data_IF_669644439146
#
_entry.id   IF_669644439146
#
_cell.length_a   1.000
_cell.length_b   1.000
_cell.length_c   1.000
_cell.angle_alpha   90.00
_cell.angle_beta   90.00
_cell.angle_gamma   90.00
#
_symmetry.space_group_name_H-M   'P 1'
#
loop_
_entity.id
_entity.type
_entity.pdbx_description
1 polymer ?
#
# COMPACT_ATOMS: atom_id res chain seq x y z
N UNK A 1 -0.27 1.79 4.14
CA UNK A 1 1.16 2.96 4.03
C UNK A 1 2.07 2.61 3.57
N UNK A 2 2.67 3.61 2.86
CA UNK A 2 3.42 3.25 1.61
C UNK A 2 4.26 2.07 1.49
N UNK A 3 4.95 1.62 0.46
CA UNK A 3 5.90 0.69 0.49
C UNK A 3 7.19 0.30 0.49
N UNK A 4 8.18 1.72 0.03
CA UNK A 4 8.82 2.26 0.47
C UNK A 4 9.16 2.89 1.82
N UNK A 5 8.13 3.31 2.79
CA UNK A 5 8.11 3.36 3.90
C UNK A 5 8.08 5.14 3.99
N UNK A 6 8.31 6.22 2.78
CA UNK A 6 8.21 7.62 2.88
C UNK A 6 7.29 8.22 3.79
N UNK A 7 6.34 7.81 4.42
CA UNK A 7 5.86 7.68 5.54
C UNK A 7 5.59 6.83 6.70
N UNK A 8 6.60 7.01 8.36
CA UNK A 8 6.76 6.33 9.54
C UNK A 8 6.68 7.12 10.34
N UNK A 9 6.87 6.82 11.61
CA UNK A 9 7.46 6.97 13.30
C UNK A 9 8.44 6.45 13.15
N UNK A 10 9.76 7.74 13.98
CA UNK A 10 11.06 6.95 14.23
C UNK A 10 10.86 6.48 15.42
N UNK A 11 11.92 6.12 16.23
CA UNK A 11 11.64 5.09 17.67
C UNK A 11 11.09 6.09 19.10
N UNK A 12 11.06 7.41 18.85
CA UNK A 12 10.73 8.40 19.44
C UNK A 12 9.36 9.02 19.13
N UNK A 13 8.66 8.15 18.45
CA UNK A 13 7.50 8.49 17.70
C UNK A 13 7.20 9.19 16.92
N UNK A 14 8.65 10.37 16.63
CA UNK A 14 8.50 11.48 15.70
C UNK A 14 7.51 11.49 14.32
N UNK A 15 6.81 11.33 13.49
CA UNK A 15 6.04 11.78 12.15
C UNK A 15 7.54 12.00 11.08
N UNK A 16 7.93 11.48 9.91
CA UNK A 16 8.45 11.60 9.00
C UNK A 16 7.97 11.46 7.52
N UNK A 17 7.69 12.56 6.61
CA UNK A 17 7.07 12.52 5.99
C UNK A 17 8.36 13.19 4.74
N UNK A 18 7.82 13.02 3.20
CA UNK A 18 8.45 13.82 2.48
C UNK A 18 8.35 15.30 2.57
N UNK A 19 7.06 15.81 2.93
CA UNK A 19 6.80 16.90 3.13
C UNK A 19 7.62 17.91 3.87
N UNK A 20 8.19 16.81 4.96
CA UNK A 20 9.49 17.59 5.67
C UNK A 20 8.51 18.77 6.83
N UNK A 21 9.37 19.78 6.82
CA UNK A 21 8.55 20.99 7.84
C UNK A 21 7.65 21.86 7.31
N UNK A 22 7.10 21.41 6.24
CA UNK A 22 5.95 21.91 5.57
C UNK A 22 4.71 21.11 6.27
N UNK A 23 4.93 19.79 6.38
CA UNK A 23 3.59 19.17 7.37
C UNK A 23 3.03 19.81 8.02
N UNK A 24 2.18 19.79 8.18
CA UNK A 24 0.80 20.33 9.07
C UNK A 24 0.58 19.48 9.88
N UNK A 25 0.69 20.55 11.44
CA UNK A 25 0.45 19.33 12.88
C UNK A 25 -0.52 19.30 12.90
N UNK A 26 -0.74 18.30 13.82
CA UNK A 26 -2.51 17.89 14.01
C UNK A 26 -2.51 16.54 13.93
N UNK A 27 -1.76 15.68 13.05
CA UNK A 27 -2.21 14.57 12.21
C UNK A 27 -2.12 13.58 13.97
N UNK A 28 -3.28 12.82 13.74
CA UNK A 28 -3.21 11.46 14.72
C UNK A 28 -2.20 10.63 14.89
N UNK A 29 -1.72 10.06 13.52
CA UNK A 29 -1.30 9.00 12.89
C UNK A 29 -0.48 8.59 11.72
N UNK A 30 0.41 8.07 11.27
CA UNK A 30 0.80 7.92 10.23
C UNK A 30 -0.11 7.61 9.06
N UNK A 31 -1.72 7.16 9.56
CA UNK A 31 -2.10 6.46 8.06
C UNK A 31 -3.01 7.88 7.69
N UNK A 32 -2.99 9.22 8.99
CA UNK A 32 -3.21 10.41 8.64
C UNK A 32 -2.37 11.07 7.59
N UNK A 33 -0.68 10.86 8.22
CA UNK A 33 -0.15 11.39 7.44
C UNK A 33 -0.01 10.95 5.95
N UNK A 34 -0.45 9.72 5.40
CA UNK A 34 -0.20 9.25 4.41
C UNK A 34 -1.53 9.93 3.34
N UNK A 35 -2.73 9.82 3.80
CA UNK A 35 -3.93 10.36 3.51
C UNK A 35 -3.45 12.04 2.67
N UNK A 36 -2.35 12.84 3.01
CA UNK A 36 -1.87 13.91 3.13
C UNK A 36 -1.18 14.05 1.51
N UNK A 37 -0.62 12.84 1.09
CA UNK A 37 0.27 13.13 -0.43
C UNK A 37 -0.33 12.83 -1.65
N UNK A 38 -1.55 11.99 -1.55
CA UNK A 38 -2.13 11.59 -3.18
C UNK A 38 -2.77 13.03 -3.37
N UNK A 39 -3.24 13.69 -3.06
CA UNK A 39 -3.71 15.15 -3.43
C UNK A 39 -2.34 16.27 -3.88
N UNK A 40 -1.14 15.98 -3.85
CA UNK A 40 -0.13 16.71 -3.98
C UNK A 40 0.51 15.57 -5.49
N UNK A 41 0.15 14.58 -5.76
CA UNK A 41 0.96 13.53 -7.14
C UNK A 41 -0.14 14.06 -8.10
N UNK A 42 0.50 14.85 -9.46
CA UNK A 42 -0.09 14.86 -10.85
C UNK A 42 -0.49 13.81 -11.43
N UNK A 43 -0.45 12.36 -11.16
CA UNK A 43 -0.41 10.96 -11.45
C UNK A 43 -1.72 10.40 -10.89
N UNK A 44 -2.26 11.20 -9.61
CA UNK A 44 -3.09 10.82 -8.64
C UNK A 44 -4.26 11.53 -8.62
N UNK A 45 -3.98 12.55 -7.56
CA UNK A 45 -5.64 13.46 -7.38
C UNK A 45 -5.39 14.79 -7.79
N UNK A 46 -4.01 15.86 -8.07
CA UNK A 46 -3.83 16.65 -8.10
C UNK A 46 -4.53 16.87 -9.55
N UNK A 47 -3.99 16.61 -10.89
CA UNK A 47 -4.36 16.49 -12.32
C UNK A 47 -3.12 17.31 -12.32
N UNK A 48 -3.41 17.29 -13.93
CA UNK A 48 -2.36 18.22 -14.89
C UNK A 48 -2.30 19.85 -15.18
N UNK A 49 -1.87 20.34 -15.43
CA UNK A 49 -1.97 21.75 -15.86
C UNK A 49 -2.90 22.16 -16.68
N UNK A 50 -4.30 22.92 -16.52
CA UNK A 50 -4.94 23.11 -17.84
C UNK A 50 -6.14 21.97 -17.55
N UNK A 51 -6.09 21.13 -17.06
CA UNK A 51 -7.45 19.73 -16.49
C UNK A 51 -9.07 20.85 -16.18
N UNK A 52 -9.53 20.66 -16.64
CA UNK A 52 -10.93 20.63 -15.96
C UNK A 52 -11.65 19.94 -14.98
N UNK A 53 -12.14 20.33 -14.03
CA UNK A 53 -13.09 19.46 -13.50
C UNK A 53 -14.40 18.96 -13.93
N UNK A 54 -15.00 17.73 -13.53
CA UNK A 54 -16.26 17.34 -14.16
C UNK A 54 -17.41 18.45 -14.26
N UNK A 55 -17.42 19.45 -13.69
CA UNK A 55 -18.55 20.58 -13.97
C UNK A 55 -17.76 21.45 -15.00
N UNK A 56 -16.89 20.75 -15.68
CA UNK A 56 -16.07 21.54 -17.02
C UNK A 56 -15.56 23.11 -16.45
N UNK A 57 -15.53 23.32 -15.36
CA UNK A 57 -14.54 24.39 -14.61
C UNK A 57 -13.15 24.28 -14.28
N UNK A 58 -12.12 25.45 -14.24
CA UNK A 58 -10.37 25.55 -14.36
C UNK A 58 -10.36 24.26 -13.12
N UNK A 59 -9.40 23.39 -13.14
CA UNK A 59 -9.12 22.33 -11.96
C UNK A 59 -7.78 23.59 -11.04
N UNK A 60 -7.83 24.13 -10.27
CA UNK A 60 -7.14 25.40 -9.38
C UNK A 60 -5.93 24.60 -8.79
N UNK A 61 -6.35 23.06 -8.36
CA UNK A 61 -5.27 22.73 -7.36
C UNK A 61 -3.87 22.26 -8.61
N UNK A 62 -4.61 22.15 -9.98
CA UNK A 62 -3.23 21.48 -11.05
C UNK A 62 -2.62 22.82 -11.42
N UNK A 63 -3.14 23.95 -11.02
CA UNK A 63 -2.16 25.64 -11.24
C UNK A 63 -1.61 25.47 -10.64
N UNK A 64 -1.39 24.98 -9.34
CA UNK A 64 -0.39 25.36 -8.07
C UNK A 64 1.22 25.14 -8.01
N UNK A 65 2.02 25.45 -7.75
CA UNK A 65 3.38 24.83 -7.92
C UNK A 65 3.93 23.19 -7.56
N UNK A 66 4.52 22.94 -7.70
CA UNK A 66 4.80 21.68 -7.49
C UNK A 66 5.82 21.55 -5.75
N UNK A 67 6.10 22.78 -5.48
CA UNK A 67 6.49 23.06 -4.31
C UNK A 67 6.03 23.57 -3.22
N UNK A 68 4.64 23.62 -3.44
CA UNK A 68 3.63 24.15 -2.46
C UNK A 68 3.04 23.97 -1.63
N UNK A 69 3.06 22.23 -0.94
CA UNK A 69 2.03 21.32 -0.36
C UNK A 69 1.34 21.70 0.33
N UNK A 70 1.26 23.59 1.30
CA UNK A 70 0.61 23.88 2.03
C UNK A 70 -0.76 24.78 1.22
N UNK A 71 0.12 25.01 0.25
CA UNK A 71 -0.97 25.99 -1.06
C UNK A 71 -2.13 24.62 -1.36
N UNK A 72 -1.64 23.71 -1.85
CA UNK A 72 -2.62 22.71 -2.45
C UNK A 72 -3.52 22.26 -1.18
N UNK A 73 -3.13 22.23 -0.04
CA UNK A 73 -3.96 21.79 1.29
C UNK A 73 -4.41 22.54 1.32
N UNK A 74 -4.24 23.79 1.32
CA UNK A 74 -5.11 24.85 1.59
C UNK A 74 -6.46 25.32 0.82
N UNK A 75 -5.78 25.14 -0.70
CA UNK A 75 -6.99 25.07 -1.97
C UNK A 75 -8.02 23.94 -1.29
N UNK A 76 -7.63 22.82 -1.08
CA UNK A 76 -8.68 21.47 -0.91
C UNK A 76 -9.36 22.03 0.29
N UNK A 77 -9.01 22.47 1.51
CA UNK A 77 -9.91 23.46 2.44
C UNK A 77 -10.82 24.24 1.68
N UNK A 78 -10.49 25.00 0.89
CA UNK A 78 -11.12 26.02 0.10
C UNK A 78 -12.59 25.18 -0.51
N UNK A 79 -12.13 24.48 -1.19
CA UNK A 79 -12.97 23.54 -1.90
C UNK A 79 -13.96 22.68 -1.22
N UNK A 80 -13.43 22.45 0.07
CA UNK A 80 -14.19 21.81 1.16
C UNK A 80 -15.13 22.43 1.62
N UNK A 81 -14.93 23.81 2.07
CA UNK A 81 -15.64 25.08 2.79
C UNK A 81 -16.94 25.43 1.72
N UNK A 82 -17.18 24.99 0.17
CA UNK A 82 -17.68 25.89 -0.56
C UNK A 82 -18.87 24.71 -0.80
N UNK A 83 -18.92 23.78 0.04
CA UNK A 83 -20.18 22.78 0.03
C UNK A 83 -20.34 22.81 1.87
N UNK A 84 -21.47 23.36 2.03
CA UNK A 84 -22.36 23.47 3.36
C UNK A 84 -22.31 22.10 3.79
N UNK A 85 -22.60 21.22 3.40
CA UNK A 85 -22.95 20.18 4.00
C UNK A 85 -21.58 19.75 4.41
N UNK A 86 -20.37 19.62 3.78
CA UNK A 86 -19.24 19.37 4.28
C UNK A 86 -19.46 20.01 5.29
N UNK A 87 -19.02 21.60 5.54
CA UNK A 87 -18.99 22.68 6.45
C UNK A 87 -19.65 22.21 7.98
N UNK A 88 -21.04 21.74 7.51
CA UNK A 88 -21.62 20.60 8.92
C UNK A 88 -21.20 19.56 9.52
N UNK A 89 -20.64 18.72 8.52
CA UNK A 89 -19.99 17.11 9.13
C UNK A 89 -18.68 17.89 9.78
N UNK A 90 -18.56 18.89 8.89
CA UNK A 90 -16.86 19.04 10.16
C UNK A 90 -17.29 19.78 11.41
N UNK A 91 -17.95 20.89 11.90
CA UNK A 91 -18.56 21.20 12.61
C UNK A 91 -19.18 20.46 13.59
N UNK A 92 -20.00 19.29 13.38
CA UNK A 92 -20.34 18.10 14.22
C UNK A 92 -19.01 17.43 14.49
N UNK A 93 -18.13 17.22 13.94
CA UNK A 93 -16.95 16.17 14.22
C UNK A 93 -15.79 16.71 14.99
N UNK A 94 -15.79 18.52 15.03
CA UNK A 94 -15.09 19.27 15.71
C UNK A 94 -15.76 20.49 16.67
N UNK A 95 -16.70 19.72 17.34
CA UNK A 95 -17.17 21.14 17.43
C UNK A 95 -16.90 22.17 18.32
N UNK A 96 -15.55 21.76 18.66
CA UNK A 96 -14.77 23.11 19.07
C UNK A 96 -13.98 23.82 18.19
N UNK A 97 -13.60 24.13 17.38
CA UNK A 97 -13.54 24.60 16.17
C UNK A 97 -13.87 24.83 15.15
N UNK A 98 -14.26 26.77 14.77
CA UNK A 98 -14.92 26.56 13.71
C UNK A 98 -14.24 25.88 12.08
N UNK A 99 -15.03 25.86 11.38
CA UNK A 99 -14.03 25.73 9.79
C UNK A 99 -13.19 26.23 9.21
N UNK A 100 -13.19 27.41 9.42
CA UNK A 100 -11.59 28.16 8.91
C UNK A 100 -10.46 28.11 10.19
N UNK A 101 -11.00 27.50 11.13
CA UNK A 101 -9.96 27.29 12.29
C UNK A 101 -9.11 25.70 11.60
N UNK A 102 -10.04 24.64 11.21
CA UNK A 102 -9.79 23.65 10.51
C UNK A 102 -8.59 23.71 9.36
N UNK A 103 -7.84 23.10 9.04
CA UNK A 103 -6.16 22.82 8.00
C UNK A 103 -6.96 21.02 7.07
N UNK A 104 -6.18 20.95 6.37
CA UNK A 104 -5.93 20.04 6.04
C UNK A 104 -5.66 18.64 6.72
N UNK A 105 -4.88 18.64 7.73
CA UNK A 105 -4.41 17.52 8.81
C UNK A 105 -6.12 17.25 9.36
N UNK A 106 -6.54 18.02 9.57
CA UNK A 106 -8.20 17.71 10.18
C UNK A 106 -8.98 16.33 9.06
N UNK A 107 -8.84 16.92 7.97
CA UNK A 107 -9.68 16.54 6.49
C UNK A 107 -8.78 14.80 6.50
N UNK A 108 -7.62 14.94 6.71
CA UNK A 108 -7.10 13.66 6.51
C UNK A 108 -6.85 12.33 7.96
N UNK A 109 -7.34 13.26 9.19
CA UNK A 109 -7.44 12.18 10.26
C UNK A 109 -8.85 11.70 10.04
N UNK A 110 -9.70 12.79 9.28
CA UNK A 110 -10.91 11.98 8.72
C UNK A 110 -11.29 10.69 7.90
N UNK A 111 -9.97 11.29 6.84
CA UNK A 111 -9.79 9.72 5.74
C UNK A 111 -9.64 8.66 6.83
N UNK A 112 -8.50 8.73 7.61
CA UNK A 112 -7.64 7.91 8.30
C UNK A 112 -8.57 6.97 9.63
N UNK A 113 -9.86 8.27 10.01
CA UNK A 113 -10.78 7.69 11.13
C UNK A 113 -11.77 6.26 9.64
N UNK A 114 -11.82 6.75 8.83
CA UNK A 114 -13.03 6.15 7.95
C UNK A 114 -11.94 4.76 7.38
N UNK A 115 -10.90 4.80 7.02
CA UNK A 115 -9.82 4.06 6.74
C UNK A 115 -10.05 2.65 7.76
N UNK A 116 -9.14 3.18 8.76
CA UNK A 116 -9.49 2.24 10.00
C UNK A 116 -11.07 1.55 10.58
N UNK A 117 -12.01 2.29 10.60
CA UNK A 117 -13.49 1.83 10.49
C UNK A 117 -13.42 0.85 9.38
N UNK A 118 -13.57 1.41 8.37
CA UNK A 118 -14.17 0.86 7.40
C UNK A 118 -13.72 -0.58 6.92
N UNK A 119 -12.31 -0.57 6.64
CA UNK A 119 -11.29 -1.62 6.34
C UNK A 119 -10.82 -2.64 7.11
N UNK A 120 -11.48 -2.69 8.37
CA UNK A 120 -11.50 -3.74 9.69
C UNK A 120 -12.44 -4.58 9.53
N UNK A 121 -11.21 -5.97 8.90
CA UNK A 121 -11.69 -7.26 8.56
C UNK A 121 -11.34 -8.14 10.04
N UNK A 122 -11.82 -8.06 11.01
CA UNK A 122 -11.16 -9.04 12.44
C UNK A 122 -11.41 -10.49 12.16
N UNK A 123 -12.43 -10.86 11.07
CA UNK A 123 -13.13 -11.92 11.68
C UNK A 123 -12.27 -13.04 10.18
N UNK A 124 -11.32 -13.60 10.60
CA UNK A 124 -10.56 -14.69 9.46
C UNK A 124 -10.73 -15.78 10.12
N UNK A 125 -11.14 -16.76 9.27
CA UNK A 125 -10.89 -18.40 9.55
C UNK A 125 -9.65 -18.64 10.62
N UNK A 126 -8.78 -18.17 10.22
CA UNK A 126 -7.81 -18.31 10.83
C UNK A 126 -7.52 -17.83 12.51
N UNK A 127 -8.26 -16.66 12.33
CA UNK A 127 -8.60 -16.12 13.99
C UNK A 127 -9.05 -16.90 15.06
N UNK A 128 -10.46 -17.81 14.22
CA UNK A 128 -11.41 -19.04 15.02
C UNK A 128 -10.49 -20.23 15.14
N UNK A 129 -9.50 -20.61 14.48
CA UNK A 129 -8.63 -21.10 14.42
C UNK A 129 -7.95 -21.20 15.50
N UNK A 130 -7.29 -19.94 15.90
CA UNK A 130 -6.59 -19.63 17.22
C UNK A 130 -7.46 -19.31 18.25
N UNK A 131 -9.09 -19.23 18.24
CA UNK A 131 -9.63 -19.21 19.22
C UNK A 131 -10.30 -20.25 20.02
N UNK A 132 -9.83 -21.25 18.83
CA UNK A 132 -9.99 -22.57 19.63
C UNK A 132 -10.73 -23.56 18.57
N UNK A 133 -11.52 -22.91 17.39
CA UNK A 133 -12.27 -24.06 16.79
C UNK A 133 -11.21 -24.47 15.93
N UNK A 134 -10.81 -25.63 16.30
CA UNK A 134 -9.90 -26.63 14.85
C UNK A 134 -10.42 -27.04 14.15
N UNK A 135 -12.06 -26.77 13.36
CA UNK A 135 -13.00 -26.61 12.52
C UNK A 135 -12.54 -25.88 11.26
N UNK A 136 -12.74 -24.55 12.03
CA UNK A 136 -12.64 -23.04 11.14
C UNK A 136 -11.74 -23.33 9.94
N UNK A 137 -10.29 -24.18 9.72
CA UNK A 137 -9.15 -24.61 8.87
C UNK A 137 -9.35 -25.82 8.37
N UNK A 138 -9.20 -26.48 7.27
CA UNK A 138 -8.94 -27.32 7.04
C UNK A 138 -7.60 -28.20 7.61
N UNK A 139 -7.36 -29.68 7.39
CA UNK A 139 -6.32 -30.05 7.38
C UNK A 139 -5.22 -29.78 6.51
N UNK A 140 -5.23 -29.55 5.24
CA UNK A 140 -4.18 -29.16 4.00
C UNK A 140 -3.80 -27.43 4.70
N UNK A 141 -5.14 -26.59 4.95
CA UNK A 141 -4.50 -25.37 5.75
C UNK A 141 -3.57 -25.44 7.05
N UNK A 142 -3.59 -26.63 7.68
CA UNK A 142 -2.77 -26.69 9.41
C UNK A 142 -1.77 -27.32 8.86
N UNK A 143 -1.78 -27.92 7.71
CA UNK A 143 -0.01 -28.32 7.34
C UNK A 143 0.68 -27.09 6.45
N UNK A 144 -0.13 -26.34 5.95
CA UNK A 144 0.20 -25.29 5.61
C UNK A 144 0.57 -23.88 6.18
N UNK A 145 0.22 -23.75 7.45
CA UNK A 145 0.40 -23.18 8.92
C UNK A 145 1.86 -23.69 9.41
N UNK A 146 1.79 -24.88 9.54
CA UNK A 146 2.70 -25.36 9.60
C UNK A 146 4.96 -25.35 8.69
N UNK A 147 4.03 -25.36 7.74
CA UNK A 147 5.21 -25.10 6.42
C UNK A 147 5.75 -23.53 6.81
N UNK A 148 4.64 -22.77 6.79
CA UNK A 148 4.84 -21.00 6.76
C UNK A 148 5.39 -20.67 7.50
N UNK A 149 5.51 -21.18 9.67
CA UNK A 149 5.99 -21.12 10.35
C UNK A 149 7.29 -21.40 10.94
N UNK A 150 7.36 -22.70 9.98
CA UNK A 150 8.33 -23.45 10.13
C UNK A 150 9.41 -23.00 9.04
N UNK A 151 9.58 -24.60 8.06
CA UNK A 151 10.54 -24.90 7.14
C UNK A 151 10.38 -24.16 6.02
N UNK A 152 9.29 -23.03 5.83
CA UNK A 152 9.21 -22.62 4.55
C UNK A 152 9.90 -21.15 4.74
N UNK A 153 10.12 -20.46 5.69
CA UNK A 153 10.81 -19.51 6.37
C UNK A 153 9.84 -18.04 6.27
N UNK A 154 8.53 -18.75 5.88
CA UNK A 154 7.99 -17.43 5.66
C UNK A 154 7.81 -15.98 6.77
N UNK A 155 7.18 -16.66 8.31
CA UNK A 155 7.29 -16.13 9.24
C UNK A 155 8.30 -15.36 9.64
N UNK A 156 9.62 -15.21 8.95
CA UNK A 156 10.52 -15.00 9.21
C UNK A 156 10.31 -13.41 9.15
N UNK A 157 9.57 -12.81 8.21
CA UNK A 157 9.24 -11.69 7.67
C UNK A 157 8.02 -11.37 7.86
N UNK A 158 6.84 -12.14 7.60
CA UNK A 158 5.50 -12.06 7.98
C UNK A 158 5.01 -12.58 9.57
N UNK A 159 5.16 -12.28 10.08
CA UNK A 159 5.05 -12.77 11.75
C UNK A 159 3.83 -11.48 11.97
N UNK A 160 3.58 -12.20 13.40
CA UNK A 160 2.94 -11.18 14.43
C UNK A 160 1.49 -11.50 13.56
N UNK A 161 0.19 -10.93 14.61
CA UNK A 161 -1.16 -10.77 14.41
C UNK A 161 -1.30 -10.32 12.94
N UNK A 162 -0.28 -9.27 12.21
CA UNK A 162 -0.43 -8.52 11.04
C UNK A 162 0.08 -9.73 10.02
N UNK A 163 0.49 -10.31 10.46
CA UNK A 163 1.70 -11.03 9.37
C UNK A 163 2.55 -10.36 8.50
N UNK A 164 3.33 -9.29 9.35
CA UNK A 164 4.41 -8.97 9.04
C UNK A 164 5.15 -8.13 10.22
N UNK A 165 6.10 -7.97 9.93
CA UNK A 165 7.54 -7.07 10.57
C UNK A 165 7.48 -5.56 10.81
N UNK A 166 7.00 -5.68 9.59
CA UNK A 166 6.83 -4.03 8.95
C UNK A 166 8.21 -3.33 8.46
N UNK A 167 9.25 -4.51 8.79
CA UNK A 167 10.89 -4.11 8.24
C UNK A 167 10.87 -4.13 6.51
N UNK A 168 11.98 -3.86 5.91
CA UNK A 168 12.20 -3.23 4.74
C UNK A 168 13.17 -4.34 3.74
N UNK A 169 12.79 -4.95 2.92
CA UNK A 169 13.67 -6.27 2.43
C UNK A 169 13.57 -6.43 0.88
N UNK A 170 14.76 -6.62 0.41
CA UNK A 170 14.68 -6.56 -1.02
C UNK A 170 14.33 -8.11 -1.39
N UNK A 171 13.04 -8.83 -2.42
CA UNK A 171 12.62 -9.84 -2.27
C UNK A 171 13.18 -10.63 -3.72
N UNK A 172 13.40 -9.15 -4.41
CA UNK A 172 13.89 -9.56 -6.08
C UNK A 172 12.86 -9.59 -7.28
N UNK A 173 11.84 -8.43 -6.43
CA UNK A 173 10.59 -8.52 -7.70
C UNK A 173 11.28 -7.56 -8.96
N UNK A 174 10.39 -8.38 -10.22
CA UNK A 174 10.76 -7.90 -11.70
C UNK A 174 10.38 -6.27 -11.63
N UNK A 175 11.14 -5.48 -12.48
CA UNK A 175 11.19 -3.95 -12.06
C UNK A 175 10.29 -3.71 -13.63
N UNK A 176 9.03 -3.03 -13.07
CA UNK A 176 8.04 -2.46 -14.12
C UNK A 176 7.38 -0.90 -14.59
N UNK A 177 7.02 -0.43 -14.81
CA UNK A 177 6.39 0.79 -14.96
C UNK A 177 7.29 2.10 -15.51
N UNK A 178 6.76 3.25 -14.56
CA UNK A 178 7.22 4.70 -14.93
C UNK A 178 8.86 4.54 -13.59
N UNK A 179 8.97 4.06 -13.00
CA UNK A 179 9.94 4.05 -11.58
C UNK A 179 9.43 5.14 -11.14
N UNK A 180 10.78 5.38 -10.08
CA UNK A 180 10.61 6.53 -9.18
C UNK A 180 11.36 7.95 -9.20
N UNK A 181 10.92 9.09 -9.09
CA UNK A 181 11.87 10.07 -8.69
C UNK A 181 12.99 9.87 -9.81
N UNK A 182 14.09 10.45 -9.54
CA UNK A 182 15.71 10.34 -10.30
C UNK A 182 15.67 9.07 -10.48
N UNK A 183 15.37 8.02 -9.84
CA UNK A 183 15.98 6.54 -10.54
C UNK A 183 14.91 6.26 -11.32
N UNK A 184 14.16 6.80 -11.74
CA UNK A 184 13.18 6.26 -12.96
C UNK A 184 13.98 5.85 -14.38
N UNK A 185 13.67 5.11 -15.16
CA UNK A 185 11.93 3.41 -14.81
C UNK A 185 12.40 2.91 -13.52
N UNK A 186 13.62 3.00 -12.77
CA UNK A 186 13.29 2.10 -11.46
C UNK A 186 12.86 3.05 -10.62
N UNK A 187 12.24 1.57 -9.43
CA UNK A 187 12.19 1.80 -8.24
C UNK A 187 13.20 1.99 -7.15
N UNK A 188 13.79 2.37 -6.83
CA UNK A 188 14.78 2.27 -5.87
C UNK A 188 14.00 1.70 -4.24
N UNK A 189 12.88 2.09 -4.26
CA UNK A 189 12.43 1.61 -2.93
C UNK A 189 12.98 2.27 -2.09
N UNK A 190 13.24 1.75 -0.64
CA UNK A 190 13.72 2.04 0.33
C UNK A 190 15.05 3.25 0.47
N UNK A 191 15.84 2.80 -0.66
CA UNK A 191 16.81 3.98 -0.79
C UNK A 191 16.54 5.13 -1.05
N UNK A 192 15.48 5.40 -2.22
CA UNK A 192 14.99 6.87 -1.89
C UNK A 192 14.50 7.53 -0.47
N UNK A 193 14.16 6.90 0.24
CA UNK A 193 13.93 7.58 1.76
C UNK A 193 15.34 7.63 2.81
N UNK A 194 16.08 6.72 2.67
CA UNK A 194 17.36 6.53 3.66
C UNK A 194 18.57 7.02 2.90
N UNK A 195 18.86 7.39 1.56
CA UNK A 195 19.99 7.57 1.21
C UNK A 195 20.79 6.42 1.32
N UNK A 196 20.32 5.46 1.57
CA UNK A 196 21.82 4.02 1.62
C UNK A 196 21.40 3.12 0.79
N UNK A 197 22.54 2.90 -0.15
CA UNK A 197 22.31 1.52 -1.26
C UNK A 197 22.12 0.44 -0.66
N UNK A 198 22.46 0.14 1.27
CA UNK A 198 22.13 -1.21 1.75
C UNK A 198 20.32 -1.35 1.34
N UNK A 199 19.84 -0.22 1.15
CA UNK A 199 18.30 -0.45 1.47
C UNK A 199 17.81 -0.89 0.19
N UNK A 200 19.10 -0.10 -1.31
CA UNK A 200 18.06 -0.64 -2.48
C UNK A 200 17.30 -1.79 -3.09
N UNK A 201 15.76 -1.35 -3.37
CA UNK A 201 14.98 -2.83 -4.07
C UNK A 201 14.19 -3.21 -2.45
N UNK A 202 14.28 -2.71 -1.29
CA UNK A 202 13.80 -3.16 -0.10
C UNK A 202 12.75 -1.80 0.01
N UNK A 203 11.76 -2.82 -0.29
CA UNK A 203 10.25 -2.74 0.08
C UNK A 203 9.57 -3.00 1.78
N UNK A 204 8.72 -2.32 1.73
CA UNK A 204 8.13 -3.25 3.44
C UNK A 204 7.22 -3.89 2.82
N UNK A 205 7.45 -4.85 3.85
CA UNK A 205 6.80 -6.52 4.36
C UNK A 205 5.40 -6.18 3.95
N UNK A 206 4.48 -6.56 3.38
CA UNK A 206 2.94 -6.31 4.06
C UNK A 206 1.89 -6.78 4.28
N UNK A 207 0.82 -6.70 5.27
CA UNK A 207 0.18 -8.23 5.69
C UNK A 207 -0.22 -8.56 5.11
N UNK A 208 -0.35 -9.59 5.26
CA UNK A 208 -0.67 -11.13 4.70
C UNK A 208 -2.45 -11.55 5.00
N UNK A 209 -3.05 -10.25 5.53
CA UNK A 209 -4.57 -10.42 5.93
C UNK A 209 -5.25 -9.92 4.62
N UNK A 210 -5.92 -10.88 4.19
CA UNK A 210 -7.00 -10.52 3.12
C UNK A 210 -6.17 -10.40 1.42
N UNK A 211 -5.16 -11.41 1.90
CA UNK A 211 -3.94 -11.38 0.43
C UNK A 211 -4.90 -11.94 -0.45
N UNK A 212 -5.74 -12.81 -0.65
CA UNK A 212 -6.62 -13.35 -1.53
C UNK A 212 -7.06 -12.38 -2.58
N UNK A 213 -7.72 -11.23 -1.87
CA UNK A 213 -8.47 -10.31 -3.00
C UNK A 213 -7.17 -8.63 -3.27
N UNK A 214 -6.66 -9.39 -3.48
CA UNK A 214 -5.27 -7.79 -3.61
C UNK A 214 -4.31 -8.20 -4.55
N UNK A 215 -5.13 -9.27 -5.51
CA UNK A 215 -4.33 -9.40 -6.88
C UNK A 215 -4.31 -8.20 -7.54
N UNK A 216 -3.42 -7.49 -8.63
CA UNK A 216 -2.13 -8.39 -8.69
C UNK A 216 -1.32 -8.18 -7.35
N UNK A 217 0.29 -9.12 -6.95
CA UNK A 217 0.37 -8.56 -6.08
C UNK A 217 2.43 -8.01 -6.28
N UNK A 218 2.97 -7.55 -5.38
CA UNK A 218 4.19 -6.95 -5.15
C UNK A 218 4.58 -5.61 -5.11
N UNK A 219 5.01 -4.32 -4.63
CA UNK A 219 4.93 -3.07 -5.07
C UNK A 219 4.42 -2.39 -6.23
N UNK A 220 4.58 -3.09 -7.59
CA UNK A 220 4.42 -2.76 -8.76
C UNK A 220 3.19 -3.23 -9.54
N UNK A 221 2.90 -4.84 -8.67
CA UNK A 221 1.63 -5.28 -9.58
C UNK A 221 2.66 -6.51 -10.34
N UNK A 222 3.64 -6.68 -10.69
CA UNK A 222 4.42 -7.45 -11.41
C UNK A 222 3.78 -9.15 -11.11
N UNK A 223 2.90 -9.42 -10.12
CA UNK A 223 2.95 -10.78 -10.08
C UNK A 223 0.88 -10.82 -10.03
N UNK A 224 1.39 -11.54 -10.94
CA UNK A 224 -0.37 -11.44 -11.31
C UNK A 224 -1.59 -12.24 -10.06
N UNK A 225 -0.53 -13.27 -9.76
CA UNK A 225 -1.65 -15.13 -9.05
C UNK A 225 -0.53 -14.83 -8.04
N UNK A 226 -1.07 -16.40 -7.29
CA UNK A 226 -0.20 -16.94 -6.11
C UNK A 226 0.80 -17.79 -6.71
N UNK A 227 0.45 -18.49 -7.71
CA UNK A 227 1.46 -19.41 -8.09
C UNK A 227 2.79 -18.91 -8.96
N UNK A 228 3.09 -17.57 -9.42
CA UNK A 228 4.02 -16.79 -9.47
C UNK A 228 4.40 -16.61 -8.16
N UNK A 229 3.68 -15.85 -7.16
CA UNK A 229 4.24 -15.49 -5.89
C UNK A 229 5.20 -16.32 -5.43
N UNK A 230 4.18 -17.96 -5.30
CA UNK A 230 4.89 -18.82 -4.51
C UNK A 230 6.66 -19.52 -5.63
N UNK A 231 6.58 -19.59 -6.42
CA UNK A 231 7.34 -19.60 -7.66
C UNK A 231 8.57 -18.93 -7.41
N UNK A 232 8.05 -17.20 -7.41
CA UNK A 232 9.11 -16.23 -7.02
C UNK A 232 9.68 -16.56 -5.48
N UNK A 233 9.46 -16.75 -4.85
CA UNK A 233 10.01 -16.92 -3.63
C UNK A 233 10.85 -17.91 -3.45
N UNK A 234 10.55 -19.01 -4.28
CA UNK A 234 11.22 -20.61 -4.24
C UNK A 234 12.74 -20.22 -5.37
N UNK A 235 12.42 -19.46 -6.02
CA UNK A 235 13.39 -18.59 -6.89
C UNK A 235 13.49 -18.02 -7.32
N UNK A 236 13.83 -16.82 -7.17
CA UNK A 236 13.63 -14.98 -6.88
C UNK A 236 14.75 -14.76 -8.00
N UNK A 237 16.02 -15.62 -7.80
CA UNK A 237 17.01 -15.02 -8.95
C UNK A 237 16.27 -15.47 -10.08
N UNK A 238 15.90 -16.68 -10.95
CA UNK A 238 15.29 -17.39 -11.68
C UNK A 238 14.25 -17.00 -12.10
N UNK A 239 13.36 -16.49 -11.38
CA UNK A 239 12.21 -15.26 -11.17
C UNK A 239 12.26 -14.27 -12.13
N UNK A 240 13.50 -13.87 -11.68
CA UNK A 240 13.93 -12.15 -12.36
C UNK A 240 14.10 -12.52 -13.72
N UNK A 241 15.12 -13.53 -13.72
CA UNK A 241 16.02 -13.67 -15.10
C UNK A 241 14.86 -14.36 -16.71
N UNK A 242 14.12 -15.20 -15.93
CA UNK A 242 13.18 -15.18 -16.81
C UNK A 242 11.50 -15.12 -16.82
N UNK A 243 11.36 -14.06 -16.28
CA UNK A 243 10.19 -13.10 -16.33
C UNK A 243 9.68 -13.52 -17.97
N UNK A 244 8.01 -13.59 -17.60
CA UNK A 244 7.82 -13.70 -18.88
C UNK A 244 6.44 -12.17 -18.66
N UNK A 245 6.30 -11.47 -18.92
CA UNK A 245 5.43 -10.26 -19.16
C UNK A 245 4.30 -10.62 -20.03
N UNK A 246 3.93 -11.59 -21.00
CA UNK A 246 3.19 -12.14 -21.78
C UNK A 246 1.73 -11.88 -21.08
N UNK A 247 1.56 -12.24 -19.53
CA UNK A 247 0.20 -11.90 -19.11
C UNK A 247 -0.12 -10.72 -18.14
N UNK A 248 0.78 -9.75 -18.48
CA UNK A 248 1.20 -8.44 -17.86
C UNK A 248 -0.01 -7.85 -18.40
N UNK A 249 -1.12 -6.62 -18.13
CA UNK A 249 -1.57 -5.78 -18.84
C UNK A 249 -1.00 -4.89 -19.61
N UNK A 250 -1.16 -4.93 -21.21
CA UNK A 250 -0.65 -4.74 -22.00
C UNK A 250 0.33 -3.21 -22.04
N UNK A 251 -0.30 -2.22 -21.76
CA UNK A 251 0.32 -1.01 -21.30
C UNK A 251 1.83 -1.45 -20.43
N UNK A 252 1.84 -1.81 -19.61
CA UNK A 252 3.15 -2.25 -18.83
C UNK A 252 3.92 -3.25 -19.87
N UNK A 253 3.61 -4.21 -20.91
CA UNK A 253 5.10 -5.12 -21.13
C UNK A 253 6.10 -3.99 -21.18
N UNK A 254 5.54 -2.99 -21.92
CA UNK A 254 6.50 -2.81 -22.48
C UNK A 254 7.65 -1.72 -21.52
N UNK A 255 7.34 -1.63 -20.42
CA UNK A 255 7.90 -0.76 -19.20
C UNK A 255 8.73 -1.88 -18.01
N UNK A 256 8.84 -3.40 -18.99
CA UNK A 256 9.41 -4.11 -17.84
C UNK A 256 10.40 -4.27 -18.38
N UNK A 257 11.76 -3.87 -17.29
CA UNK A 257 13.14 -3.77 -17.24
C UNK A 257 13.61 -4.76 -17.17
N UNK A 258 14.27 -5.33 -18.17
CA UNK A 258 15.10 -6.98 -18.90
C UNK A 258 16.58 -6.98 -18.91
N UNK A 259 16.85 -6.11 -18.51
CA UNK A 259 18.55 -5.92 -18.79
C UNK A 259 19.51 -6.37 -17.80
N UNK A 260 20.45 -6.91 -18.27
CA UNK A 260 21.30 -8.13 -17.46
C UNK A 260 22.21 -7.42 -16.25
N UNK A 261 22.36 -6.23 -16.25
CA UNK A 261 23.04 -5.52 -15.49
C UNK A 261 22.42 -4.99 -14.60
N UNK A 262 20.70 -4.52 -14.94
CA UNK A 262 19.90 -4.53 -13.35
C UNK A 262 19.51 -5.40 -12.73
N UNK A 263 19.22 -6.72 -13.17
CA UNK A 263 18.88 -7.71 -13.07
C UNK A 263 20.26 -7.96 -11.94
N UNK A 264 21.09 -8.22 -12.50
CA UNK A 264 22.59 -8.55 -11.18
C UNK A 264 22.03 -7.43 -10.08
N UNK A 265 21.92 -6.46 -10.75
CA UNK A 265 21.98 -5.55 -9.30
C UNK A 265 20.73 -5.42 -8.53
N UNK A 266 20.06 -6.05 -8.87
CA UNK A 266 18.53 -6.30 -8.15
C UNK A 266 18.65 -7.55 -6.97
N UNK A 267 19.04 -8.83 -8.30
CA UNK A 267 20.36 -10.35 -7.76
C UNK A 267 21.02 -10.15 -5.99
N UNK A 268 21.57 -9.08 -6.28
CA UNK A 268 22.91 -8.52 -5.42
C UNK A 268 22.45 -7.79 -4.10
N UNK A 269 21.30 -7.63 -4.23
CA UNK A 269 20.65 -7.13 -2.88
C UNK A 269 19.63 -7.80 -1.90
N UNK A 270 19.45 -8.88 -2.60
CA UNK A 270 18.36 -10.07 -2.33
C UNK A 270 18.90 -10.18 -0.76
N UNK A 271 17.35 -10.28 0.24
CA UNK A 271 17.47 -10.53 1.67
C UNK A 271 17.90 -11.85 1.92
N UNK A 272 18.86 -12.24 2.98
CA UNK A 272 19.43 -13.51 3.49
C UNK A 272 18.43 -14.30 3.76
N UNK A 273 16.97 -13.82 4.44
CA UNK A 273 15.79 -14.35 5.37
C UNK A 273 15.20 -14.89 3.74
N UNK A 274 15.54 -14.53 2.50
CA UNK A 274 15.11 -15.79 1.37
C UNK A 274 15.28 -17.12 1.71
N UNK A 275 14.81 -18.20 2.07
CA UNK A 275 15.33 -19.05 2.41
C UNK A 275 14.57 -20.64 1.99
N UNK A 276 13.57 -20.33 0.96
CA UNK A 276 12.41 -20.95 0.38
C UNK A 276 13.38 -21.92 -0.92
N UNK A 277 13.42 -23.46 -0.90
CA UNK A 277 14.14 -23.89 -1.40
C UNK A 277 13.50 -23.95 -3.13
N UNK A 278 13.96 -23.93 -4.10
CA UNK A 278 13.25 -24.17 -5.41
C UNK A 278 12.27 -25.48 -5.61
N UNK A 279 12.64 -26.85 -5.13
CA UNK A 279 11.97 -27.90 -5.11
C UNK A 279 10.93 -27.75 -4.04
N UNK A 280 10.64 -27.17 -3.25
CA UNK A 280 10.45 -27.22 -1.73
C UNK A 280 8.36 -27.75 -2.24
N UNK A 281 7.72 -28.38 -1.20
CA UNK A 281 7.29 -29.27 -1.11
C UNK A 281 6.52 -28.96 -0.28
N UNK A 282 5.01 -28.34 -1.00
CA UNK A 282 3.66 -27.54 0.10
C UNK A 282 3.30 -26.44 -0.23
N UNK A 283 3.93 -25.72 -1.29
CA UNK A 283 3.37 -24.55 -1.95
C UNK A 283 1.43 -24.62 -1.91
N UNK A 284 0.98 -25.78 -1.96
CA UNK A 284 -0.40 -25.98 -2.53
C UNK A 284 -1.00 -25.39 -1.08
N UNK A 285 -0.36 -26.23 0.18
CA UNK A 285 -0.65 -26.57 2.07
C UNK A 285 -0.37 -25.13 2.29
N UNK A 286 0.67 -24.03 1.92
CA UNK A 286 0.97 -22.72 1.79
C UNK A 286 -0.34 -21.63 1.93
N UNK A 287 -0.35 -22.01 0.28
CA UNK A 287 -1.68 -21.53 -0.38
C UNK A 287 -2.65 -21.44 0.31
N UNK A 288 -2.97 -22.86 0.64
CA UNK A 288 -4.62 -22.83 1.11
C UNK A 288 -4.58 -22.14 2.75
N UNK A 289 -3.53 -22.26 3.57
CA UNK A 289 -3.49 -21.22 4.52
C UNK A 289 -3.35 -19.70 4.46
N UNK A 290 -2.87 -19.46 3.47
CA UNK A 290 -2.78 -17.96 3.23
C UNK A 290 -4.57 -17.16 3.00
N UNK A 291 -5.01 -18.75 2.15
CA UNK A 291 -6.82 -18.12 2.07
C UNK A 291 -7.31 -18.45 3.61
N UNK A 292 -6.96 -18.75 4.53
CA UNK A 292 -7.83 -18.65 5.76
C UNK A 292 -7.28 -17.43 6.39
N UNK A 293 -6.47 -16.54 6.33
CA UNK A 293 -6.32 -14.96 6.81
C UNK A 293 -7.06 -13.67 6.12
N UNK A 294 -8.24 -14.54 4.65
CA UNK A 294 -9.19 -13.72 4.33
C UNK A 294 -10.77 -13.90 5.26
N UNK A 295 -10.97 -12.64 5.92
CA UNK A 295 -12.16 -12.40 6.35
C UNK A 295 -13.41 -12.59 5.38
N UNK A 296 -14.17 -13.34 5.44
CA UNK A 296 -15.34 -13.34 4.67
C UNK A 296 -16.14 -11.90 4.03
N UNK A 297 -16.23 -11.19 4.86
CA UNK A 297 -16.68 -9.70 4.86
C UNK A 297 -15.92 -8.73 3.99
N UNK A 298 -14.55 -9.39 3.62
CA UNK A 298 -14.07 -8.26 2.75
C UNK A 298 -14.87 -8.79 1.00
N UNK A 299 -15.50 -9.95 0.69
CA UNK A 299 -16.24 -9.84 -0.55
C UNK A 299 -17.26 -9.32 -0.74
N UNK A 300 -18.39 -8.51 0.42
CA UNK A 300 -19.26 -7.96 0.68
C UNK A 300 -19.18 -7.06 1.47
N UNK A 301 -18.86 -5.61 0.71
CA UNK A 301 -18.70 -4.60 1.47
C UNK A 301 -19.54 -3.82 2.01
N UNK A 302 -20.70 -4.01 2.61
CA UNK A 302 -21.82 -3.46 3.40
C UNK A 302 -21.17 -2.21 3.59
N UNK A 303 -22.22 -1.46 3.24
CA UNK A 303 -22.20 0.28 3.83
C UNK A 303 -20.96 0.60 4.33
N UNK A 304 -19.84 0.06 3.46
CA UNK A 304 -17.88 1.36 3.50
C UNK A 304 -18.53 2.39 2.03
N UNK A 305 -19.22 1.82 1.34
CA UNK A 305 -19.31 2.82 0.29
C UNK A 305 -20.95 3.74 0.66
N UNK A 306 -20.82 4.97 1.06
CA UNK A 306 -21.97 5.51 1.03
C UNK A 306 -22.91 5.92 -0.84
N UNK A 307 -23.98 5.75 -0.52
CA UNK A 307 -25.30 5.62 -1.58
C UNK A 307 -24.31 7.36 -2.57
N UNK A 308 -24.39 8.10 -1.28
CA UNK A 308 -23.83 9.92 -2.03
C UNK A 308 -22.95 10.52 -1.54
N UNK A 309 -22.55 11.87 -2.08
CA UNK A 309 -21.71 12.12 -1.63
C UNK A 309 -22.12 13.47 -1.25
N UNK A 310 -21.55 14.35 -0.23
CA UNK A 310 -22.40 15.88 -0.30
C UNK A 310 -21.78 16.95 -1.46
N UNK A 311 -20.81 16.86 -2.39
CA UNK A 311 -20.32 16.91 -3.32
C UNK A 311 -21.25 16.59 -4.92
N UNK A 312 -22.05 16.03 -4.80
CA UNK A 312 -23.05 15.49 -5.52
C UNK A 312 -22.41 14.50 -6.07
N UNK A 313 -20.77 13.94 -6.38
CA UNK A 313 -20.52 13.35 -7.75
C UNK A 313 -20.79 12.04 -7.01
N UNK A 314 -21.07 11.46 -8.23
CA UNK A 314 -20.90 9.87 -8.04
C UNK A 314 -19.87 8.85 -6.96
N UNK A 315 -20.14 8.48 -6.07
CA UNK A 315 -19.27 7.87 -5.29
C UNK A 315 -18.67 6.43 -6.42
N UNK A 316 -16.89 5.67 -6.64
CA UNK A 316 -17.02 5.25 -7.28
C UNK A 316 -17.37 3.71 -7.19
#
# INVERSE_FOLDING_TARGET
MFWDGRVELDPRGQLHTPAGPDLLPGLDDPLAAQAMFPVLDRQEMRGQLGDLTIFNEPNELAELPDDAPQAIWAALMQRLGAIEAYVTLFAAAYPQRSFDQLSFADAANAIAAYEREAFSFPNAPWDDYLAGDLTAISDAAKLGAILFYGPAGCAQCHAGPLLTDHQFHSTGVPQLGPGRGVSAPFDHGRELVTDDPADRFAFRTPSLRNIEVSAPYMHDGALIDFERVLVHYASPTTSIEDFDPSDLHPELVDTVQQDEQHIAEIVSTLSDQLVLEPNFVGLSNIREFLETLTDPAVFSLPDIRPDTVPSGLEPP
#
